data_IF_611463767733
#
_entry.id   IF_611463767733
#
_cell.length_a   1.000
_cell.length_b   1.000
_cell.length_c   1.000
_cell.angle_alpha   90.00
_cell.angle_beta   90.00
_cell.angle_gamma   90.00
#
_symmetry.space_group_name_H-M   'P 1'
#
loop_
_entity.id
_entity.type
_entity.pdbx_description
1 polymer ?
#
# COMPACT_ATOMS: atom_id res chain seq x y z
N UNK A 1 -2.76 -21.58 11.57
CA UNK A 1 -2.83 -20.73 10.65
C UNK A 1 -4.12 -20.86 9.88
N UNK A 2 -4.46 -19.55 9.38
CA UNK A 2 -5.74 -19.29 8.59
C UNK A 2 -5.25 -19.29 7.32
N UNK A 3 -7.04 -19.38 6.20
CA UNK A 3 -6.36 -19.55 4.62
C UNK A 3 -5.43 -18.22 4.21
N UNK A 4 -5.51 -16.92 4.80
CA UNK A 4 -4.65 -16.27 4.32
C UNK A 4 -3.59 -15.90 5.47
N UNK A 5 -3.19 -16.19 6.08
CA UNK A 5 -2.27 -16.31 6.62
C UNK A 5 -1.03 -17.31 5.24
N UNK A 6 -1.44 -18.84 5.25
CA UNK A 6 -1.44 -19.74 4.07
C UNK A 6 -0.62 -18.79 2.80
N UNK A 7 -1.38 -18.19 2.32
CA UNK A 7 -1.45 -17.55 1.10
C UNK A 7 -0.57 -16.45 1.31
N UNK A 8 -0.43 -15.45 2.15
CA UNK A 8 0.97 -14.60 2.52
C UNK A 8 2.08 -15.11 2.84
N UNK A 9 2.00 -16.07 3.39
CA UNK A 9 3.43 -16.82 3.37
C UNK A 9 3.64 -17.33 1.77
N UNK A 10 2.98 -17.49 1.37
CA UNK A 10 3.06 -18.74 0.00
C UNK A 10 3.81 -17.46 -1.00
N UNK A 11 3.44 -15.94 -0.90
CA UNK A 11 3.83 -15.02 -1.59
C UNK A 11 5.07 -14.45 -1.03
N UNK A 12 5.40 -14.44 0.37
CA UNK A 12 6.79 -14.32 0.85
C UNK A 12 8.16 -14.40 0.97
N UNK A 13 7.45 -16.20 0.92
CA UNK A 13 8.80 -17.06 0.27
C UNK A 13 9.52 -17.06 -1.03
N UNK A 14 10.79 -17.88 -0.82
CA UNK A 14 11.42 -17.58 -1.72
C UNK A 14 10.44 -17.67 -3.51
N UNK A 15 10.99 -16.85 -4.34
CA UNK A 15 11.85 -15.99 -4.88
C UNK A 15 11.11 -14.79 -4.19
N UNK A 16 10.61 -14.29 -3.36
CA UNK A 16 10.31 -13.09 -2.87
C UNK A 16 10.93 -11.98 -2.69
N UNK A 17 11.99 -11.76 -2.10
CA UNK A 17 13.59 -11.23 -1.87
C UNK A 17 13.82 -10.75 -2.97
N UNK A 18 14.00 -11.89 -4.12
CA UNK A 18 14.51 -11.10 -5.83
C UNK A 18 13.42 -10.27 -6.14
N UNK A 19 12.29 -10.50 -5.87
CA UNK A 19 11.30 -9.76 -6.71
C UNK A 19 11.06 -8.53 -5.87
N UNK A 20 10.93 -8.27 -4.77
CA UNK A 20 10.71 -7.13 -4.07
C UNK A 20 12.07 -6.21 -4.07
N UNK A 21 13.24 -6.90 -4.45
CA UNK A 21 14.65 -6.06 -4.63
C UNK A 21 14.51 -5.29 -6.07
N UNK A 22 13.35 -6.38 -7.03
CA UNK A 22 13.69 -5.69 -8.82
C UNK A 22 12.49 -4.12 -8.34
N UNK A 23 11.75 -4.76 -7.40
CA UNK A 23 10.70 -3.55 -7.35
C UNK A 23 10.91 -2.48 -6.39
N UNK A 24 12.02 -2.41 -5.83
CA UNK A 24 12.20 -1.17 -5.43
C UNK A 24 13.76 -0.39 -6.30
N UNK A 25 14.07 -1.31 -6.99
CA UNK A 25 15.42 -0.92 -7.30
C UNK A 25 14.88 0.51 -8.69
N UNK A 26 15.43 1.27 -8.53
CA UNK A 26 15.11 2.40 -9.03
C UNK A 26 15.60 2.91 -10.52
N UNK A 27 16.48 2.00 -10.92
CA UNK A 27 16.94 1.90 -12.55
C UNK A 27 16.38 0.98 -12.95
N UNK A 28 15.33 0.37 -12.54
CA UNK A 28 14.04 -0.57 -12.78
C UNK A 28 12.58 0.20 -13.26
N UNK A 29 11.94 -0.34 -13.84
CA UNK A 29 10.94 0.26 -14.63
C UNK A 29 9.94 0.36 -13.36
N UNK A 30 9.84 0.51 -12.20
CA UNK A 30 9.09 0.00 -11.14
C UNK A 30 8.88 1.66 -10.10
N UNK A 31 7.73 1.77 -10.16
CA UNK A 31 7.88 3.72 -9.23
C UNK A 31 7.88 3.26 -7.76
N UNK A 32 7.86 2.00 -7.14
CA UNK A 32 7.72 1.85 -6.17
C UNK A 32 8.77 2.90 -4.58
N UNK A 33 9.73 3.09 -4.98
CA UNK A 33 10.71 3.86 -4.18
C UNK A 33 10.42 5.22 -4.33
N UNK A 34 10.19 5.92 -5.99
CA UNK A 34 9.47 6.79 -5.96
C UNK A 34 8.47 7.67 -5.72
N UNK A 35 7.35 6.44 -5.31
CA UNK A 35 5.94 6.72 -4.62
C UNK A 35 6.40 7.17 -2.86
N UNK A 36 7.14 6.21 -2.56
CA UNK A 36 7.24 6.55 -1.53
C UNK A 36 8.04 7.45 -0.28
N UNK A 37 8.97 7.91 -1.39
CA UNK A 37 10.05 8.59 -1.12
C UNK A 37 10.04 10.48 -2.01
N UNK A 38 8.91 10.32 -2.48
CA UNK A 38 8.58 11.58 -2.95
C UNK A 38 8.79 12.81 -2.14
N UNK A 39 9.77 14.17 -2.34
CA UNK A 39 9.49 14.83 -1.24
C UNK A 39 7.82 15.58 -1.11
N UNK A 40 7.71 16.33 0.04
CA UNK A 40 6.89 17.46 0.63
C UNK A 40 5.84 16.52 0.42
N UNK A 41 5.71 15.15 1.65
CA UNK A 41 4.59 14.75 1.66
C UNK A 41 4.74 14.97 3.52
N UNK A 42 3.75 15.58 3.60
CA UNK A 42 2.94 16.57 4.62
C UNK A 42 2.05 15.60 5.18
N UNK A 43 2.53 14.94 6.68
CA UNK A 43 1.70 13.52 7.03
C UNK A 43 0.12 13.68 7.38
N UNK A 44 -0.67 15.46 7.27
CA UNK A 44 -1.90 15.41 7.65
C UNK A 44 -2.47 16.43 6.77
N UNK A 45 -2.10 16.01 5.44
CA UNK A 45 -2.60 17.15 4.34
C UNK A 45 -2.29 16.22 2.92
N UNK A 46 -3.26 16.15 2.25
CA UNK A 46 -2.77 15.73 0.43
C UNK A 46 -2.32 17.40 0.03
N UNK A 47 -1.46 17.07 -0.97
CA UNK A 47 -0.46 17.59 -1.91
C UNK A 47 -0.02 17.54 -3.31
N UNK A 48 0.27 18.38 -3.98
CA UNK A 48 0.50 18.22 -5.07
C UNK A 48 1.54 16.95 -5.82
N UNK A 49 2.30 16.57 -5.15
CA UNK A 49 3.13 15.75 -4.99
C UNK A 49 2.31 14.28 -4.42
N UNK A 50 1.51 13.99 -3.21
CA UNK A 50 0.89 12.92 -3.60
C UNK A 50 -0.11 12.79 -4.50
N UNK A 51 -0.84 13.55 -5.44
CA UNK A 51 -1.41 13.67 -6.51
C UNK A 51 -0.51 12.79 -7.81
N UNK A 52 0.90 13.44 -8.08
CA UNK A 52 1.95 12.61 -8.79
C UNK A 52 2.32 11.50 -8.37
N UNK A 53 2.95 11.07 -7.06
CA UNK A 53 2.38 10.07 -6.50
C UNK A 53 2.17 8.69 -7.02
N UNK A 54 0.50 8.98 -7.08
CA UNK A 54 -0.26 8.02 -7.04
C UNK A 54 -0.38 7.70 -8.72
N UNK A 55 0.15 8.94 -9.52
CA UNK A 55 0.30 8.90 -11.03
C UNK A 55 1.14 7.86 -11.50
N UNK A 56 2.23 7.65 -10.01
CA UNK A 56 3.00 6.80 -10.34
C UNK A 56 3.32 5.35 -10.37
N UNK A 57 1.94 5.06 -9.45
CA UNK A 57 1.20 3.50 -9.92
C UNK A 57 -0.14 3.61 -10.54
N UNK A 58 -0.08 4.26 -11.71
CA UNK A 58 -1.29 4.26 -12.78
C UNK A 58 -2.46 4.64 -11.89
N UNK A 59 -2.81 5.42 -11.56
CA UNK A 59 -4.01 6.20 -10.79
C UNK A 59 -4.01 7.19 -11.13
N UNK A 60 -4.72 8.26 -12.13
CA UNK A 60 -5.24 9.35 -12.45
C UNK A 60 -6.82 9.87 -11.24
N UNK A 61 -6.13 11.19 -10.70
CA UNK A 61 -7.53 11.56 -10.18
C UNK A 61 -8.53 12.10 -10.77
N UNK A 62 -9.50 12.67 -11.02
CA UNK A 62 -10.19 13.17 -12.23
C UNK A 62 -10.41 15.08 -11.25
N UNK A 63 -10.49 15.88 -12.18
CA UNK A 63 -10.48 17.52 -11.44
C UNK A 63 -11.37 17.62 -10.73
N UNK A 64 -12.58 17.22 -10.64
CA UNK A 64 -13.30 17.76 -9.46
C UNK A 64 -12.49 17.00 -7.77
N UNK A 65 -12.22 16.06 -7.75
CA UNK A 65 -11.60 15.00 -6.55
C UNK A 65 -10.41 15.82 -6.23
N UNK A 66 -9.29 16.43 -7.89
CA UNK A 66 -8.30 17.34 -7.50
C UNK A 66 -8.36 18.50 -6.41
N UNK A 67 -9.26 19.48 -7.59
CA UNK A 67 -9.91 20.38 -6.69
C UNK A 67 -9.85 20.06 -5.23
N UNK A 68 -11.44 19.11 -5.00
CA UNK A 68 -11.60 18.99 -2.97
C UNK A 68 -10.30 18.67 -2.55
N UNK A 69 -9.77 18.06 -3.15
CA UNK A 69 -8.37 17.85 -2.11
C UNK A 69 -7.49 18.84 -1.79
N UNK A 70 -7.19 19.18 -2.73
CA UNK A 70 -6.20 20.49 -2.50
C UNK A 70 -7.07 21.92 -2.17
N UNK A 71 -8.09 22.34 -2.36
CA UNK A 71 -8.83 23.31 -2.88
C UNK A 71 -9.56 23.37 -1.87
N UNK A 72 -10.90 22.73 -1.92
CA UNK A 72 -11.90 23.57 -1.76
C UNK A 72 -12.91 22.46 -0.38
N UNK A 73 -11.89 21.65 -0.06
CA UNK A 73 -12.10 20.05 1.34
C UNK A 73 -11.17 20.14 1.70
N UNK A 74 -10.16 20.91 1.70
CA UNK A 74 -8.36 20.24 2.07
C UNK A 74 -8.49 20.34 3.73
N UNK A 75 -8.97 21.65 3.95
CA UNK A 75 -9.00 21.83 5.32
C UNK A 75 -9.84 20.46 6.60
N UNK A 76 -10.88 20.15 5.68
CA UNK A 76 -12.14 18.50 5.63
C UNK A 76 -10.61 17.53 6.15
N UNK A 77 -10.15 17.12 4.96
CA UNK A 77 -9.04 16.21 4.56
C UNK A 77 -7.93 16.42 5.84
N UNK A 78 -7.68 17.63 5.87
CA UNK A 78 -6.55 17.40 6.89
C UNK A 78 -6.64 17.08 8.15
N UNK A 79 -8.40 17.51 9.00
CA UNK A 79 -8.44 16.89 9.80
C UNK A 79 -9.28 15.37 10.10
N UNK A 80 -9.50 15.24 9.11
CA UNK A 80 -9.47 13.82 8.86
C UNK A 80 -8.20 12.87 8.96
N UNK A 81 -7.44 13.35 7.92
CA UNK A 81 -6.07 12.78 8.06
C UNK A 81 -5.15 12.61 9.52
N UNK A 82 -5.55 13.97 10.64
CA UNK A 82 -4.50 13.95 11.64
C UNK A 82 -5.39 13.61 12.81
N UNK A 83 -6.56 12.85 12.30
CA UNK A 83 -7.30 12.02 13.76
C UNK A 83 -6.77 10.55 13.49
N UNK A 84 -5.99 10.29 12.15
CA UNK A 84 -5.60 8.65 11.95
C UNK A 84 -3.66 8.62 12.73
N UNK A 85 -3.62 7.97 13.10
CA UNK A 85 -2.02 8.19 13.83
C UNK A 85 -1.17 7.68 12.94
N UNK A 86 0.09 8.42 12.54
CA UNK A 86 1.14 8.19 11.68
C UNK A 86 2.26 7.19 11.72
N UNK A 87 2.39 6.88 13.25
CA UNK A 87 3.31 6.15 13.54
C UNK A 87 2.97 4.51 14.71
N UNK A 88 1.84 3.77 14.04
CA UNK A 88 1.29 2.78 14.34
C UNK A 88 1.14 2.00 13.37
N UNK A 89 1.07 0.66 13.54
CA UNK A 89 1.71 -0.52 13.10
C UNK A 89 -0.03 -1.17 12.94
N UNK A 90 -0.89 -1.31 11.63
CA UNK A 90 -1.69 -1.88 11.55
C UNK A 90 -2.16 -3.00 12.23
N UNK A 91 -1.37 -4.19 12.95
CA UNK A 91 -1.57 -4.84 13.81
C UNK A 91 -1.62 -4.28 15.73
N UNK A 92 -1.24 -3.53 15.62
CA UNK A 92 -0.95 -2.66 16.93
C UNK A 92 -1.81 -1.24 17.74
N UNK A 93 -2.98 -1.13 15.98
CA UNK A 93 -3.82 -0.26 15.77
C UNK A 93 -5.29 -0.22 16.70
N UNK A 94 -5.77 0.64 17.38
CA UNK A 94 -6.85 0.65 18.30
C UNK A 94 -8.17 0.66 17.38
N UNK A 95 -9.43 0.28 17.74
CA UNK A 95 -10.29 0.21 17.44
C UNK A 95 -10.94 1.37 17.44
N UNK A 96 -10.64 2.56 17.90
CA UNK A 96 -10.95 4.05 17.75
C UNK A 96 -10.33 4.64 16.28
N UNK A 97 -9.55 4.18 16.50
CA UNK A 97 -8.21 4.73 15.34
C UNK A 97 -8.27 3.69 13.66
N UNK A 98 -9.08 2.46 14.03
CA UNK A 98 -9.30 2.18 12.90
C UNK A 98 -11.12 2.60 12.51
N UNK A 99 -11.59 3.68 13.02
CA UNK A 99 -12.83 3.70 12.99
C UNK A 99 -12.48 5.62 12.45
N UNK A 100 -11.00 5.95 12.63
CA UNK A 100 -10.74 7.52 11.93
C UNK A 100 -10.38 6.91 10.76
N UNK A 101 -9.80 6.30 10.54
CA UNK A 101 -9.17 5.68 9.40
C UNK A 101 -10.12 5.59 8.31
N UNK A 102 -10.90 4.81 9.11
CA UNK A 102 -12.37 4.11 7.66
C UNK A 102 -13.17 5.28 7.59
N UNK A 103 -12.98 6.60 8.57
CA UNK A 103 -14.08 7.82 8.04
C UNK A 103 -13.08 8.23 6.62
N UNK A 104 -11.49 8.35 7.25
CA UNK A 104 -10.70 9.12 5.75
C UNK A 104 -10.95 8.05 4.92
N UNK A 105 -11.09 7.25 4.74
CA UNK A 105 -11.39 6.20 3.28
C UNK A 105 -12.48 6.73 3.14
N UNK A 106 -13.63 6.71 3.59
CA UNK A 106 -15.17 6.81 2.80
C UNK A 106 -15.30 8.37 2.70
N UNK A 107 -14.50 9.28 3.31
CA UNK A 107 -14.99 10.53 2.78
C UNK A 107 -14.07 10.48 1.11
N UNK A 108 -12.92 9.63 0.99
CA UNK A 108 -12.25 9.72 -0.40
C UNK A 108 -13.15 8.93 -1.14
N UNK A 109 -14.06 7.89 -0.72
CA UNK A 109 -14.87 7.49 -1.59
C UNK A 109 -15.96 8.22 -2.12
N UNK A 110 -16.07 9.13 -1.43
CA UNK A 110 -17.25 9.78 -1.83
C UNK A 110 -17.15 11.29 -2.64
N UNK A 111 -15.43 10.61 -2.82
CA UNK A 111 -15.14 11.79 -4.00
C UNK A 111 -15.50 11.40 -5.49
N UNK A 112 -15.54 12.08 -6.49
CA UNK A 112 -15.99 11.97 -7.67
C UNK A 112 -15.12 11.04 -8.79
N UNK A 113 -15.49 9.76 -9.16
CA UNK A 113 -14.39 8.67 -9.57
C UNK A 113 -13.19 8.10 -8.29
N UNK A 114 -13.24 8.56 -7.22
CA UNK A 114 -12.56 7.43 -6.26
C UNK A 114 -13.10 6.67 -5.57
N UNK A 115 -12.51 5.88 -6.61
CA UNK A 115 -12.10 3.87 -6.13
C UNK A 115 -11.39 3.78 -4.95
N UNK A 116 -12.15 2.07 -4.47
CA UNK A 116 -10.93 1.96 -3.67
C UNK A 116 -9.48 2.06 -3.89
N UNK A 117 -8.93 1.85 -5.10
CA UNK A 117 -7.46 1.61 -5.37
C UNK A 117 -7.13 3.18 -5.39
N UNK A 118 -7.55 4.40 -5.33
CA UNK A 118 -7.21 5.35 -5.47
C UNK A 118 -7.08 6.06 -4.12
N UNK A 119 -8.30 5.82 -3.54
CA UNK A 119 -8.42 6.16 -2.09
C UNK A 119 -7.25 5.13 -0.91
N UNK A 120 -7.21 3.91 -1.43
CA UNK A 120 -5.89 3.16 -0.44
C UNK A 120 -4.70 3.62 -0.73
N UNK A 121 -4.46 3.91 -2.06
CA UNK A 121 -3.01 4.16 -2.59
C UNK A 121 -2.90 6.01 -1.51
N UNK A 122 -4.00 6.86 -1.76
CA UNK A 122 -3.38 8.36 -1.67
C UNK A 122 -3.60 8.09 0.61
N UNK A 123 -4.03 7.04 1.22
CA UNK A 123 -3.99 6.75 2.63
C UNK A 123 -2.37 6.17 2.51
N UNK A 124 -1.93 5.22 2.26
CA UNK A 124 -0.89 4.83 2.19
C UNK A 124 -0.07 5.03 2.11
N UNK A 125 0.27 6.59 1.27
CA UNK A 125 1.50 7.34 1.38
C UNK A 125 1.51 8.08 2.96
N UNK A 126 0.31 8.34 3.45
CA UNK A 126 0.16 8.95 4.43
C UNK A 126 0.59 8.18 5.26
N UNK A 127 0.09 7.13 5.41
CA UNK A 127 -0.23 6.01 6.82
C UNK A 127 0.63 4.77 6.24
N UNK A 128 2.22 4.65 5.96
CA UNK A 128 2.39 3.23 5.47
C UNK A 128 2.64 2.14 6.32
N UNK A 129 2.69 2.74 7.32
CA UNK A 129 2.81 1.43 8.52
C UNK A 129 1.31 0.50 8.76
N UNK A 130 0.27 1.80 8.76
CA UNK A 130 -1.21 1.16 8.84
C UNK A 130 -1.79 0.83 8.15
N UNK A 131 -2.10 1.49 6.82
CA UNK A 131 -2.71 1.36 5.65
C UNK A 131 -2.04 0.55 4.44
N UNK A 132 -2.54 -0.39 3.92
CA UNK A 132 -1.90 -1.08 2.87
C UNK A 132 -2.39 -0.58 2.27
N UNK A 133 -1.98 -0.88 0.68
CA UNK A 133 -2.20 -0.33 -0.74
C UNK A 133 -3.03 -1.64 -1.20
N UNK A 134 -3.85 -1.04 -0.93
CA UNK A 134 -5.01 -2.56 -1.45
C UNK A 134 -6.14 -2.16 -2.75
N UNK A 135 -5.40 -3.07 -3.97
CA UNK A 135 -5.66 -2.75 -5.14
C UNK A 135 -6.58 -3.73 -5.70
N UNK A 136 -7.11 -4.63 -6.84
CA UNK A 136 -7.45 -5.42 -7.66
C UNK A 136 -6.73 -6.92 -7.37
N UNK A 137 -5.25 -6.22 -7.46
CA UNK A 137 -4.34 -7.72 -7.85
C UNK A 137 -4.41 -8.13 -6.16
N UNK A 138 -4.18 -6.94 -5.56
CA UNK A 138 -3.91 -7.39 -3.75
C UNK A 138 -5.21 -8.07 -3.07
N UNK A 139 -6.60 -7.65 -4.05
CA UNK A 139 -7.65 -7.95 -3.48
C UNK A 139 -7.58 -9.84 -3.66
N UNK A 140 -7.37 -9.66 -4.70
CA UNK A 140 -7.25 -11.05 -6.12
C UNK A 140 -6.79 -12.33 -5.60
N UNK A 141 -5.60 -11.63 -5.18
CA UNK A 141 -4.07 -12.32 -4.68
C UNK A 141 -4.50 -13.34 -3.22
N UNK A 142 -5.27 -12.24 -2.20
CA UNK A 142 -5.33 -12.71 -1.07
C UNK A 142 -6.77 -12.63 -0.68
N UNK A 143 -7.67 -13.05 -1.48
CA UNK A 143 -8.71 -13.11 -1.59
C UNK A 143 -9.71 -12.11 -0.43
N UNK A 144 -9.36 -11.12 -0.38
CA UNK A 144 -9.66 -10.39 0.27
C UNK A 144 -11.38 -9.41 0.10
N UNK A 145 -12.26 -9.38 1.01
CA UNK A 145 -13.41 -9.05 1.12
C UNK A 145 -13.05 -7.03 1.05
N UNK A 146 -14.62 -6.94 1.41
CA UNK A 146 -14.76 -5.18 1.58
C UNK A 146 -13.93 -5.21 2.83
N UNK A 147 -14.09 -5.88 3.77
CA UNK A 147 -13.07 -5.70 5.63
C UNK A 147 -11.66 -6.07 5.10
N UNK A 148 -11.34 -5.81 3.94
CA UNK A 148 -9.79 -6.00 3.49
C UNK A 148 -8.46 -5.63 5.21
N UNK A 149 -8.77 -4.63 5.83
CA UNK A 149 -8.02 -3.86 6.78
C UNK A 149 -8.04 -4.72 7.86
N UNK A 150 -9.24 -5.38 8.31
CA UNK A 150 -9.78 -6.11 9.68
C UNK A 150 -8.89 -7.33 9.17
N UNK A 151 -8.95 -8.11 7.50
CA UNK A 151 -8.72 -9.29 8.01
C UNK A 151 -6.97 -9.59 7.82
N UNK A 152 -6.38 -8.27 7.03
CA UNK A 152 -4.88 -7.81 7.63
C UNK A 152 -4.66 -7.63 8.71
N UNK A 153 -5.35 -7.05 9.77
CA UNK A 153 -4.92 -6.81 10.67
C UNK A 153 -5.18 -8.53 12.04
N UNK A 154 -5.98 -8.96 11.48
CA UNK A 154 -5.97 -10.40 11.83
C UNK A 154 -5.34 -10.71 11.73
N UNK A 155 -4.71 -11.37 10.64
CA UNK A 155 -3.65 -11.63 10.12
C UNK A 155 -2.38 -11.27 10.06
N UNK A 156 -1.89 -10.07 10.70
CA UNK A 156 -0.82 -9.55 10.56
C UNK A 156 -0.38 -9.65 12.29
N UNK A 157 -1.48 -10.30 13.27
CA UNK A 157 -1.05 -10.18 14.18
C UNK A 157 -0.60 -11.51 14.87
N UNK A 158 -0.35 -12.21 14.53
CA UNK A 158 0.97 -13.36 14.27
C UNK A 158 2.31 -12.65 13.78
N UNK A 159 2.72 -12.85 14.78
CA UNK A 159 4.60 -12.08 14.63
C UNK A 159 5.62 -13.48 13.42
N UNK A 160 4.65 -14.48 13.55
CA UNK A 160 5.30 -15.52 12.11
C UNK A 160 5.73 -15.01 11.33
N UNK A 161 4.32 -14.75 11.06
CA UNK A 161 3.27 -14.05 9.67
C UNK A 161 4.56 -12.32 9.70
N UNK A 162 4.81 -11.68 10.38
CA UNK A 162 5.15 -10.36 10.19
C UNK A 162 6.76 -10.93 10.15
N UNK A 163 7.52 -11.68 10.79
CA UNK A 163 8.66 -12.39 10.41
C UNK A 163 9.09 -12.58 9.44
N UNK A 164 8.28 -13.54 8.38
CA UNK A 164 8.33 -14.05 6.95
C UNK A 164 8.38 -13.10 6.19
N UNK A 165 7.32 -11.47 6.48
CA UNK A 165 7.77 -11.08 5.32
C UNK A 165 8.45 -9.97 5.67
N UNK A 166 9.46 -9.79 7.01
CA UNK A 166 10.03 -8.92 6.79
C UNK A 166 11.85 -10.02 6.36
N UNK A 167 11.58 -11.00 6.89
CA UNK A 167 12.43 -12.02 6.20
C UNK A 167 12.53 -11.67 4.14
N UNK A 168 11.59 -11.42 3.81
CA UNK A 168 11.84 -10.90 2.05
C UNK A 168 12.42 -9.60 1.68
N UNK A 169 12.75 -8.67 3.14
CA UNK A 169 13.26 -7.24 2.58
C UNK A 169 15.05 -7.35 1.50
N UNK A 170 15.09 -6.58 0.80
CA UNK A 170 15.94 -6.75 -0.10
C UNK A 170 16.47 -5.31 0.93
N UNK A 171 18.10 -5.39 0.67
CA UNK A 171 18.75 -3.84 0.89
C UNK A 171 18.64 -2.92 0.39
N UNK A 172 18.17 -2.96 -0.57
CA UNK A 172 17.57 -1.44 -1.42
C UNK A 172 16.07 -0.90 -0.92
N UNK A 173 15.12 -1.81 0.21
CA UNK A 173 14.46 -1.28 1.28
C UNK A 173 14.25 -1.49 2.12
N UNK A 174 14.78 -0.19 2.95
CA UNK A 174 15.58 0.15 3.94
C UNK A 174 14.19 0.34 4.96
N UNK A 175 14.28 -0.22 6.34
CA UNK A 175 12.77 -0.33 7.37
C UNK A 175 12.43 0.92 7.85
N UNK A 176 13.42 1.95 8.13
CA UNK A 176 12.92 3.89 8.24
C UNK A 176 11.53 4.06 7.05
N UNK A 177 12.06 3.84 5.99
CA UNK A 177 11.35 3.99 4.85
C UNK A 177 10.09 2.92 4.16
N UNK A 178 10.40 1.96 3.88
CA UNK A 178 9.70 0.91 3.79
C UNK A 178 9.02 0.38 4.38
N UNK A 179 7.80 0.53 5.22
CA UNK A 179 6.84 -0.44 5.81
C UNK A 179 6.66 -2.01 5.42
N UNK A 180 6.55 -2.87 6.26
CA UNK A 180 6.16 -4.24 6.45
C UNK A 180 4.93 -4.47 5.36
N UNK A 181 4.30 -3.75 5.55
CA UNK A 181 2.67 -3.69 4.83
C UNK A 181 2.95 -3.39 2.97
N UNK A 182 4.50 -2.40 2.82
CA UNK A 182 4.91 -2.17 1.47
C UNK A 182 5.13 -3.36 0.92
N UNK A 183 6.54 -4.28 1.98
CA UNK A 183 6.64 -5.39 1.34
C UNK A 183 5.93 -6.45 0.83
N UNK A 184 4.96 -6.78 1.86
CA UNK A 184 3.08 -7.42 1.57
C UNK A 184 3.11 -7.27 -0.26
N UNK A 185 3.15 -6.00 0.42
CA UNK A 185 2.32 -5.26 -1.08
C UNK A 185 3.16 -5.70 -2.30
N UNK A 186 4.20 -5.26 -2.42
CA UNK A 186 5.17 -6.00 -2.85
C UNK A 186 5.13 -6.99 -3.75
N UNK A 187 5.48 -8.15 -2.61
CA UNK A 187 5.48 -9.02 -2.90
C UNK A 187 4.11 -10.27 -3.48
N UNK A 188 3.59 -9.94 -3.13
CA UNK A 188 1.93 -10.10 -3.88
C UNK A 188 1.86 -9.71 -5.24
N UNK A 189 2.02 -8.55 -4.96
CA UNK A 189 1.87 -7.41 -6.65
C UNK A 189 3.14 -8.02 -8.05
N UNK A 190 4.21 -7.90 -7.44
CA UNK A 190 4.82 -8.71 -8.18
C UNK A 190 5.20 -10.19 -8.77
N UNK A 191 4.35 -11.12 -7.80
CA UNK A 191 4.05 -12.56 -8.37
C UNK A 191 2.69 -12.56 -9.05
N UNK A 192 1.70 -11.63 -8.98
CA UNK A 192 -0.11 -11.54 -9.83
C UNK A 192 -0.22 -10.93 -11.02
N UNK A 193 0.56 -9.82 -10.78
CA UNK A 193 0.29 -8.50 -11.64
C UNK A 193 0.83 -9.15 -13.27
N UNK A 194 -0.17 -8.77 -14.20
CA UNK A 194 -0.15 -8.91 -15.44
C UNK A 194 0.77 -8.08 -16.07
N UNK A 195 1.29 -6.80 -15.52
CA UNK A 195 1.70 -5.57 -16.36
C UNK A 195 3.01 -6.64 -17.07
N UNK A 196 3.49 -6.16 -18.23
CA UNK A 196 4.71 -6.76 -18.89
C UNK A 196 6.16 -6.60 -18.09
N UNK A 197 5.92 -5.69 -16.94
CA UNK A 197 7.22 -5.79 -16.04
C UNK A 197 7.04 -6.27 -15.50
N UNK A 198 5.92 -6.62 -14.71
CA UNK A 198 5.72 -7.72 -13.61
C UNK A 198 6.43 -9.37 -14.01
N UNK A 199 5.55 -9.33 -15.52
CA UNK A 199 6.09 -10.70 -16.12
C UNK A 199 7.39 -10.94 -16.43
N UNK A 200 8.09 -9.64 -16.89
CA UNK A 200 9.52 -10.19 -17.52
C UNK A 200 10.19 -10.24 -16.12
N UNK A 201 10.06 -9.35 -14.88
CA UNK A 201 10.75 -9.63 -13.28
C UNK A 201 10.90 -10.93 -13.08
N UNK A 202 9.42 -11.55 -13.12
CA UNK A 202 8.92 -13.27 -12.41
C UNK A 202 9.90 -14.00 -13.50
N UNK A 203 10.28 -13.83 -14.89
CA UNK A 203 11.14 -14.09 -15.60
C UNK A 203 12.19 -14.60 -14.84
N UNK A 204 13.02 -13.29 -15.65
CA UNK A 204 14.44 -13.22 -14.36
C UNK A 204 14.38 -13.93 -13.23
N UNK A 205 13.88 -13.50 -12.33
CA UNK A 205 13.82 -14.48 -10.97
C UNK A 205 13.46 -16.19 -11.40
N UNK A 206 13.26 -16.17 -12.79
CA UNK A 206 13.48 -18.02 -12.52
C UNK A 206 11.57 -18.53 -12.25
N UNK A 207 10.37 -17.83 -12.15
CA UNK A 207 9.35 -17.84 -12.08
C UNK A 207 8.66 -18.42 -13.23
N UNK A 208 8.63 -19.93 -13.88
CA UNK A 208 7.79 -19.95 -15.08
C UNK A 208 6.24 -19.82 -14.29
N UNK A 209 5.60 -18.95 -15.99
CA UNK A 209 3.77 -18.58 -15.61
C UNK A 209 2.90 -19.78 -15.46
#
# INVERSE_FOLDING_TARGET
>A
MTDLQDRVLSFVCEPAQRLVEQFFDTDGPFAATTYDTLPDNDRNRFTTTDLLAVTLLDVALPPPAVRSLLETDAETFKNLLSAVPDDVDLWDVSDENVAHAEALYWALRDLPKVGRTRASKLMARKRPRLIPVVDSVIIAALNLGDDSWVALRACLSDPNVRESIEASRPDNAPADSISTLRLLDAAVWMRCSQSRHAKNARRRAGITA
#
